data_IF_057852046896
#
_entry.id   IF_057852046896
#
_cell.length_a   1.000
_cell.length_b   1.000
_cell.length_c   1.000
_cell.angle_alpha   90.00
_cell.angle_beta   90.00
_cell.angle_gamma   90.00
#
_symmetry.space_group_name_H-M   'P 1'
#
loop_
_entity.id
_entity.type
_entity.pdbx_description
1 polymer ?
#
# COMPACT_ATOMS: atom_id res chain seq x y z
N UNK A 1 -8.12 6.87 -4.61
CA UNK A 1 -9.00 8.06 -5.73
C UNK A 1 -9.56 7.56 -6.52
N UNK A 2 -10.96 7.64 -7.28
CA UNK A 2 -11.61 6.58 -7.98
C UNK A 2 -11.76 7.34 -9.42
N UNK A 3 -11.53 9.06 -8.97
CA UNK A 3 -11.57 9.90 -10.28
C UNK A 3 -10.67 9.37 -11.55
N UNK A 4 -10.45 9.91 -12.52
CA UNK A 4 -10.01 9.48 -13.81
C UNK A 4 -8.04 9.96 -13.54
N UNK A 5 -7.02 9.69 -14.12
CA UNK A 5 -6.23 10.07 -14.25
C UNK A 5 -5.97 11.39 -14.19
N UNK A 6 -6.42 12.16 -15.35
CA UNK A 6 -6.54 13.54 -15.86
C UNK A 6 -6.68 14.25 -14.35
N UNK A 7 -8.21 14.01 -13.87
CA UNK A 7 -9.22 14.73 -12.90
C UNK A 7 -8.28 14.54 -11.42
N UNK A 8 -7.87 13.36 -11.43
CA UNK A 8 -7.24 12.79 -9.82
C UNK A 8 -6.01 14.27 -9.75
N UNK A 9 -5.21 14.11 -10.75
CA UNK A 9 -3.79 14.90 -10.45
C UNK A 9 -4.46 16.19 -10.60
N UNK A 10 -5.14 16.95 -11.06
CA UNK A 10 -5.42 18.48 -11.13
C UNK A 10 -6.26 18.68 -9.51
N UNK A 11 -7.01 17.64 -8.90
CA UNK A 11 -7.85 17.62 -8.04
C UNK A 11 -6.81 17.44 -6.57
N UNK A 12 -5.90 16.24 -6.92
CA UNK A 12 -4.89 16.27 -5.97
C UNK A 12 -3.77 17.56 -5.86
N UNK A 13 -3.77 17.70 -6.87
CA UNK A 13 -2.55 19.38 -6.92
C UNK A 13 -3.31 20.77 -6.16
N UNK A 14 -4.52 20.94 -6.60
CA UNK A 14 -5.83 21.71 -6.12
C UNK A 14 -5.63 21.41 -4.56
N UNK A 15 -6.05 20.28 -4.36
CA UNK A 15 -5.92 20.02 -2.69
C UNK A 15 -4.70 20.29 -1.45
N UNK A 16 -3.52 19.68 -2.06
CA UNK A 16 -2.22 20.04 -1.97
C UNK A 16 -2.25 21.27 -1.55
N UNK A 17 -2.05 22.13 -2.66
CA UNK A 17 -2.04 23.76 -2.98
C UNK A 17 -2.85 24.53 -1.65
N UNK A 18 -4.00 23.65 -1.16
CA UNK A 18 -4.67 24.06 -0.25
C UNK A 18 -4.57 23.67 0.95
N UNK A 19 -4.22 22.44 1.08
CA UNK A 19 -3.55 21.83 2.66
C UNK A 19 -5.10 20.88 3.30
N UNK A 20 -5.72 20.45 2.31
CA UNK A 20 -7.48 19.83 2.53
C UNK A 20 -6.97 18.87 1.95
N UNK A 21 -6.52 18.05 2.55
CA UNK A 21 -6.11 16.40 2.09
C UNK A 21 -7.14 15.89 3.46
N UNK A 22 -7.03 15.62 4.53
CA UNK A 22 -7.75 15.07 5.59
C UNK A 22 -9.10 15.51 5.83
N UNK A 23 -8.97 17.21 5.02
CA UNK A 23 -10.82 17.20 5.65
C UNK A 23 -11.50 16.42 4.54
N UNK A 24 -11.49 15.81 3.58
CA UNK A 24 -12.73 14.87 2.63
C UNK A 24 -12.81 13.35 3.59
N UNK A 25 -11.99 13.28 4.33
CA UNK A 25 -12.76 12.34 4.76
C UNK A 25 -14.65 12.18 5.73
N UNK A 26 -14.88 12.68 4.80
CA UNK A 26 -16.43 12.73 5.44
C UNK A 26 -17.13 11.49 5.28
N UNK A 27 -17.69 11.03 5.85
CA UNK A 27 -18.52 9.76 6.27
C UNK A 27 -19.88 9.89 5.13
N UNK A 28 -20.33 9.66 3.85
CA UNK A 28 -21.35 9.97 3.01
C UNK A 28 -22.34 9.36 4.21
N UNK A 29 -23.13 9.80 5.00
CA UNK A 29 -24.70 8.96 5.18
C UNK A 29 -25.65 9.27 3.83
N UNK A 30 -26.16 8.67 3.05
CA UNK A 30 -26.97 8.40 2.06
C UNK A 30 -28.16 7.82 2.36
N UNK A 31 -29.45 8.34 2.70
CA UNK A 31 -30.52 7.95 2.53
C UNK A 31 -31.15 6.92 0.96
N UNK A 32 -31.14 5.52 1.10
CA UNK A 32 -31.30 5.05 -0.15
C UNK A 32 -32.99 4.86 -0.36
N UNK A 33 -33.33 5.26 0.45
CA UNK A 33 -34.76 5.18 0.44
C UNK A 33 -35.78 5.86 -0.73
N UNK A 34 -34.84 6.70 -1.05
CA UNK A 34 -35.32 7.60 -2.32
C UNK A 34 -35.19 7.24 -3.95
N UNK A 35 -35.51 7.38 -4.70
CA UNK A 35 -35.31 7.84 -5.74
C UNK A 35 -33.53 8.43 -6.24
N UNK A 36 -33.58 9.47 -5.61
CA UNK A 36 -31.89 10.29 -5.90
C UNK A 36 -30.92 9.11 -5.19
N UNK A 37 -31.68 8.72 -3.95
CA UNK A 37 -30.54 8.05 -3.44
C UNK A 37 -29.99 6.62 -4.00
N UNK A 38 -30.69 6.05 -4.95
CA UNK A 38 -31.05 5.44 -5.67
C UNK A 38 -30.17 5.11 -7.01
N UNK A 39 -30.43 6.72 -7.52
CA UNK A 39 -29.56 6.81 -8.65
C UNK A 39 -28.12 7.67 -8.46
N UNK A 40 -28.23 8.02 -7.08
CA UNK A 40 -26.57 8.26 -6.92
C UNK A 40 -26.00 6.93 -6.62
N UNK A 41 -26.21 5.77 -5.81
CA UNK A 41 -25.81 4.44 -5.77
C UNK A 41 -25.61 3.54 -7.20
N UNK A 42 -26.55 3.74 -7.40
CA UNK A 42 -26.57 3.49 -9.13
C UNK A 42 -25.65 4.31 -9.76
N UNK A 43 -25.13 5.77 -10.09
CA UNK A 43 -24.39 6.27 -10.96
C UNK A 43 -22.94 6.00 -10.69
N UNK A 44 -22.44 5.68 -9.10
CA UNK A 44 -21.34 5.31 -8.76
C UNK A 44 -20.95 3.55 -9.17
N UNK A 45 -22.13 2.71 -9.17
CA UNK A 45 -21.86 1.83 -9.59
C UNK A 45 -21.48 1.87 -11.67
N UNK A 46 -22.18 2.62 -12.01
CA UNK A 46 -21.41 2.63 -13.62
C UNK A 46 -20.39 3.27 -13.99
N UNK A 47 -20.01 3.97 -12.88
CA UNK A 47 -17.91 4.51 -12.65
C UNK A 47 -17.26 3.30 -13.04
N UNK A 48 -17.85 2.07 -12.06
CA UNK A 48 -16.85 0.37 -11.76
C UNK A 48 -16.24 0.55 -12.95
N UNK A 49 -16.52 0.61 -14.47
CA UNK A 49 -15.56 0.15 -15.56
C UNK A 49 -14.43 1.19 -15.86
N UNK A 50 -14.24 2.39 -15.11
CA UNK A 50 -13.31 3.30 -15.00
C UNK A 50 -12.68 3.25 -13.75
N UNK A 51 -12.61 2.16 -13.21
CA UNK A 51 -11.53 1.61 -11.96
C UNK A 51 -10.19 1.50 -12.13
N UNK A 52 -10.24 0.39 -13.41
CA UNK A 52 -8.67 0.03 -14.11
C UNK A 52 -8.18 1.32 -14.78
N UNK A 53 -8.74 2.48 -14.78
CA UNK A 53 -8.20 4.10 -15.34
C UNK A 53 -7.95 4.80 -13.86
N UNK A 54 -7.84 4.21 -13.03
CA UNK A 54 -7.60 5.06 -11.62
C UNK A 54 -6.39 5.35 -11.68
N UNK A 55 -5.55 6.17 -11.17
CA UNK A 55 -4.00 6.28 -10.57
C UNK A 55 -4.02 5.49 -9.66
N UNK A 56 -4.71 5.51 -8.60
CA UNK A 56 -4.64 4.20 -7.71
C UNK A 56 -4.32 2.94 -8.05
N UNK A 57 -5.03 2.55 -9.26
CA UNK A 57 -5.47 1.21 -9.62
C UNK A 57 -3.93 1.05 -10.56
N UNK A 58 -3.19 1.99 -10.93
CA UNK A 58 -2.00 1.88 -12.00
C UNK A 58 -0.66 1.74 -10.68
N UNK A 59 -1.06 2.37 -9.68
CA UNK A 59 0.35 2.74 -8.64
C UNK A 59 0.04 1.36 -8.09
N UNK A 60 -0.65 0.47 -7.65
CA UNK A 60 -1.44 -0.67 -7.11
C UNK A 60 -0.91 -1.80 -8.06
N UNK A 61 -1.30 -1.37 -9.50
CA UNK A 61 -1.10 -2.50 -10.30
C UNK A 61 0.68 -2.73 -10.86
N UNK A 62 1.20 -1.44 -10.20
CA UNK A 62 2.96 -1.58 -10.38
C UNK A 62 3.85 -2.06 -9.38
N UNK A 63 3.21 -1.84 -8.09
CA UNK A 63 3.09 -2.43 -6.84
C UNK A 63 3.68 -4.08 -6.92
N UNK A 64 2.35 -4.75 -7.52
CA UNK A 64 2.03 -5.82 -7.68
C UNK A 64 2.55 -6.76 -8.31
N UNK A 65 3.26 -6.35 -9.59
CA UNK A 65 3.83 -6.55 -10.91
C UNK A 65 5.43 -7.08 -10.10
N UNK A 66 5.82 -5.29 -10.03
CA UNK A 66 7.14 -5.45 -8.75
C UNK A 66 7.16 -6.65 -7.91
N UNK A 67 6.26 -6.87 -6.77
CA UNK A 67 6.28 -7.91 -5.94
C UNK A 67 6.19 -9.12 -6.46
N UNK A 68 5.17 -9.33 -7.86
CA UNK A 68 5.43 -10.41 -8.46
C UNK A 68 6.75 -10.74 -9.03
N UNK A 69 7.69 -9.85 -10.07
CA UNK A 69 8.89 -10.07 -9.90
C UNK A 69 9.74 -10.72 -9.63
N UNK A 70 10.02 -10.20 -8.10
CA UNK A 70 10.78 -10.28 -7.76
C UNK A 70 10.48 -12.12 -6.54
N UNK A 71 9.04 -12.38 -6.85
CA UNK A 71 8.67 -13.87 -6.25
C UNK A 71 9.55 -14.68 -7.02
N UNK A 72 8.78 -14.43 -8.30
CA UNK A 72 9.64 -15.37 -9.77
C UNK A 72 10.56 -15.50 -9.47
N UNK A 73 11.32 -14.82 -9.37
CA UNK A 73 13.41 -14.42 -9.27
C UNK A 73 13.15 -15.29 -8.25
N UNK A 74 13.18 -15.07 -7.07
CA UNK A 74 13.71 -16.03 -5.86
C UNK A 74 12.88 -17.21 -5.94
N UNK A 75 11.48 -17.76 -6.55
CA UNK A 75 11.67 -19.03 -6.63
C UNK A 75 12.62 -20.14 -7.74
N UNK A 76 13.47 -19.10 -8.79
CA UNK A 76 14.99 -19.41 -9.06
C UNK A 76 15.63 -20.20 -8.12
N UNK A 77 16.04 -19.46 -7.28
CA UNK A 77 16.97 -19.47 -6.25
C UNK A 77 16.84 -20.64 -5.09
N UNK A 78 15.10 -20.30 -4.60
CA UNK A 78 14.93 -21.10 -3.27
C UNK A 78 13.65 -20.79 -3.21
N UNK A 79 12.86 -22.00 -3.36
CA UNK A 79 11.63 -22.17 -3.07
C UNK A 79 11.23 -21.27 -1.61
N UNK A 80 11.89 -21.66 -0.63
CA UNK A 80 11.73 -20.91 0.81
C UNK A 80 11.64 -19.46 0.70
N UNK A 81 12.80 -18.93 0.16
CA UNK A 81 12.96 -17.47 -0.07
C UNK A 81 11.59 -17.04 -0.77
N UNK A 82 11.22 -17.78 -2.00
CA UNK A 82 10.10 -17.10 -2.17
C UNK A 82 8.75 -16.82 -1.47
N UNK A 83 8.34 -18.06 -1.11
CA UNK A 83 7.41 -18.33 0.01
C UNK A 83 7.33 -16.90 0.99
N UNK A 84 8.48 -16.71 1.38
CA UNK A 84 8.55 -15.54 2.20
C UNK A 84 8.38 -14.35 1.63
N UNK A 85 9.05 -13.45 0.41
CA UNK A 85 8.49 -12.76 0.11
C UNK A 85 6.99 -12.72 -0.58
N UNK A 86 6.54 -13.80 -1.09
CA UNK A 86 5.04 -13.79 -1.38
C UNK A 86 3.73 -13.47 0.16
N UNK A 87 4.77 -14.07 1.32
CA UNK A 87 3.59 -14.38 2.69
C UNK A 87 3.62 -12.36 2.72
N UNK A 88 4.91 -11.34 2.18
CA UNK A 88 4.43 -10.10 2.85
C UNK A 88 3.38 -9.66 2.59
N UNK A 89 2.76 -10.18 0.92
CA UNK A 89 1.56 -9.30 1.05
C UNK A 89 0.37 -9.64 2.30
N UNK A 90 0.62 -10.36 2.74
CA UNK A 90 -0.01 -9.96 3.99
C UNK A 90 -0.55 -9.00 4.81
N UNK A 91 0.55 -8.04 4.58
CA UNK A 91 0.91 -6.69 5.18
C UNK A 91 0.04 -5.88 4.76
N UNK A 92 -0.55 -6.00 3.64
CA UNK A 92 -1.67 -5.20 3.00
C UNK A 92 -2.96 -5.15 3.21
N UNK A 93 -3.41 -4.70 4.38
CA UNK A 93 -4.95 -5.31 4.20
C UNK A 93 -5.50 -4.01 4.77
N UNK A 94 -6.90 -4.29 4.37
CA UNK A 94 -8.06 -3.01 5.15
C UNK A 94 -8.12 -1.48 4.08
N UNK A 95 -8.40 -0.64 4.58
CA UNK A 95 -8.56 0.83 4.11
C UNK A 95 -8.27 1.84 5.21
N UNK A 96 -8.05 2.98 4.85
CA UNK A 96 -7.30 3.70 5.30
C UNK A 96 -5.79 4.24 5.27
N UNK A 97 -6.21 4.67 7.13
CA UNK A 97 -4.96 4.22 8.05
C UNK A 97 -3.86 2.84 8.09
N UNK A 98 -4.78 1.96 8.40
CA UNK A 98 -4.67 0.50 8.21
C UNK A 98 -3.50 -0.28 7.10
N UNK A 99 -4.19 0.81 5.92
CA UNK A 99 -3.43 -0.06 4.89
C UNK A 99 -2.36 1.09 4.27
N UNK A 100 -2.42 2.31 4.50
CA UNK A 100 -1.02 3.15 4.63
C UNK A 100 -0.26 2.69 5.37
N UNK A 101 -0.50 2.14 6.21
CA UNK A 101 0.83 1.24 7.53
C UNK A 101 1.18 0.54 6.95
N UNK A 102 0.24 -0.41 6.82
CA UNK A 102 0.61 -2.16 5.57
C UNK A 102 1.68 -1.77 4.68
N UNK A 103 1.24 -1.06 3.56
CA UNK A 103 1.60 -0.62 2.26
C UNK A 103 2.88 -0.23 3.15
N UNK A 104 3.28 0.76 4.09
CA UNK A 104 4.97 1.48 4.09
C UNK A 104 5.60 0.48 4.88
N UNK A 105 5.25 -0.86 5.51
CA UNK A 105 6.08 -1.39 6.17
C UNK A 105 6.36 -2.41 5.09
N UNK A 106 5.50 -3.18 3.96
CA UNK A 106 5.90 -3.68 3.32
C UNK A 106 6.85 -3.10 1.78
N UNK A 107 6.69 -1.92 1.89
CA UNK A 107 7.99 -1.33 1.05
C UNK A 107 9.04 -1.59 2.07
N UNK A 108 9.11 -0.76 3.02
CA UNK A 108 10.86 -1.14 4.17
C UNK A 108 11.20 -2.15 3.66
N UNK A 109 10.13 -3.16 3.92
CA UNK A 109 10.75 -4.76 3.92
C UNK A 109 11.33 -4.85 2.22
N UNK A 110 10.62 -4.72 0.88
CA UNK A 110 10.99 -5.16 0.00
C UNK A 110 12.50 -4.86 -0.44
N UNK A 111 12.21 -3.21 -0.10
CA UNK A 111 13.86 -2.42 -0.28
C UNK A 111 14.73 -2.50 0.51
N UNK A 112 14.29 -3.33 1.50
CA UNK A 112 15.73 -2.99 2.47
C UNK A 112 15.79 -4.63 2.73
N UNK A 113 15.19 -5.71 2.32
CA UNK A 113 15.44 -6.97 2.58
C UNK A 113 15.20 -7.89 1.22
N UNK A 114 14.96 -7.48 0.43
CA UNK A 114 14.72 -8.24 -1.04
C UNK A 114 15.26 -8.03 -1.58
N UNK A 115 15.58 -6.71 -2.37
CA UNK A 115 16.43 -5.48 -3.19
C UNK A 115 17.36 -5.54 -3.01
N UNK A 116 17.72 -5.29 -1.36
CA UNK A 116 18.75 -4.79 -1.26
C UNK A 116 19.76 -5.85 0.10
N UNK A 117 19.93 -7.19 -0.29
CA UNK A 117 20.16 -8.26 1.06
C UNK A 117 21.27 -8.06 1.68
N UNK A 118 21.14 -8.34 2.91
CA UNK A 118 22.53 -8.49 3.39
C UNK A 118 23.57 -9.15 3.36
N UNK A 119 23.19 -10.76 2.77
CA UNK A 119 24.03 -11.90 2.90
C UNK A 119 23.07 -12.05 1.44
N UNK A 120 23.80 -12.93 0.26
CA UNK A 120 23.90 -13.89 -0.49
C UNK A 120 23.02 -15.00 -0.35
N UNK A 121 23.18 -15.87 0.68
CA UNK A 121 22.54 -16.98 1.20
C UNK A 121 20.75 -16.63 1.25
N UNK A 122 20.15 -17.32 0.29
CA UNK A 122 19.07 -17.37 0.16
C UNK A 122 18.06 -17.53 1.44
N UNK A 123 18.75 -18.83 2.17
CA UNK A 123 17.99 -19.16 3.62
C UNK A 123 18.07 -18.40 4.61
N UNK A 124 19.21 -17.64 4.43
CA UNK A 124 19.13 -16.16 5.14
C UNK A 124 18.85 -14.91 5.80
N UNK A 125 18.39 -14.74 4.05
CA UNK A 125 17.61 -13.62 3.33
C UNK A 125 16.00 -14.29 3.55
N UNK A 126 15.39 -15.08 3.53
CA UNK A 126 14.18 -15.87 4.20
C UNK A 126 13.81 -15.41 5.29
N UNK A 127 14.67 -15.86 6.53
CA UNK A 127 14.49 -15.71 7.66
C UNK A 127 14.42 -14.54 8.14
N UNK A 128 15.75 -13.75 7.76
CA UNK A 128 15.38 -12.21 7.78
C UNK A 128 13.94 -11.14 7.51
N UNK A 129 13.39 -12.09 6.24
CA UNK A 129 12.29 -11.58 5.77
C UNK A 129 11.16 -12.22 6.97
N UNK A 130 10.84 -13.45 7.03
CA UNK A 130 10.34 -13.72 7.78
C UNK A 130 9.93 -12.96 9.22
N UNK A 131 11.32 -12.55 10.10
CA UNK A 131 11.41 -11.75 10.71
C UNK A 131 11.00 -10.72 10.79
N UNK A 132 10.85 -9.81 9.91
CA UNK A 132 10.74 -8.37 9.52
C UNK A 132 9.45 -8.34 9.66
N UNK A 133 8.71 -9.68 8.70
CA UNK A 133 7.14 -9.74 8.54
C UNK A 133 6.29 -9.68 9.58
N UNK A 134 6.83 -10.46 10.74
CA UNK A 134 6.25 -11.10 11.64
C UNK A 134 6.61 -9.68 13.01
N UNK A 135 7.06 -8.59 12.98
CA UNK A 135 7.53 -7.77 13.53
C UNK A 135 6.39 -6.77 12.99
N UNK A 136 6.72 -6.70 11.51
CA UNK A 136 5.18 -5.69 11.54
C UNK A 136 3.98 -6.22 11.21
N UNK A 137 3.39 -7.59 11.70
CA UNK A 137 2.17 -7.92 11.93
C UNK A 137 1.61 -7.50 13.21
N UNK A 138 2.95 -7.77 14.17
CA UNK A 138 2.97 -7.64 15.82
C UNK A 138 3.11 -6.19 16.09
N UNK A 139 3.64 -5.31 15.07
CA UNK A 139 3.25 -3.81 16.22
C UNK A 139 2.99 -2.96 13.90
N UNK A 140 1.90 -2.88 14.42
CA UNK A 140 1.14 -1.78 12.75
C UNK A 140 1.94 -0.66 13.18
N UNK A 141 2.17 0.28 14.33
CA UNK A 141 2.99 1.22 14.39
C UNK A 141 4.37 1.41 13.80
N UNK A 142 4.83 0.29 13.48
CA UNK A 142 6.04 0.28 13.25
C UNK A 142 7.81 0.66 13.71
N UNK A 143 7.41 0.65 15.32
CA UNK A 143 8.45 0.62 15.56
C UNK A 143 9.34 -0.80 15.86
N UNK A 144 8.22 -1.77 16.14
CA UNK A 144 9.33 -3.03 16.42
C UNK A 144 10.25 -3.28 14.71
N UNK A 145 9.80 -2.87 13.73
CA UNK A 145 9.73 -3.15 12.00
C UNK A 145 11.45 -1.84 12.25
N UNK A 146 10.84 -1.19 12.67
CA UNK A 146 12.49 -0.28 12.52
C UNK A 146 13.58 -0.98 13.44
N UNK A 147 13.04 -0.99 14.58
CA UNK A 147 14.29 -2.05 15.54
C UNK A 147 15.19 -3.32 14.34
N UNK A 148 14.04 -3.67 14.11
CA UNK A 148 14.70 -5.37 13.42
C UNK A 148 15.20 -4.84 11.79
N UNK A 149 15.30 -3.40 11.35
CA UNK A 149 16.04 -3.30 9.92
C UNK A 149 16.90 -2.34 10.18
N UNK A 150 17.17 -2.02 11.11
CA UNK A 150 18.27 -0.19 11.80
C UNK A 150 17.95 0.80 11.07
N UNK A 151 16.86 1.11 10.45
CA UNK A 151 16.71 1.87 10.08
C UNK A 151 15.19 2.42 10.38
N UNK A 152 14.99 3.75 10.94
CA UNK A 152 13.35 3.97 11.56
C UNK A 152 12.21 3.61 9.78
N UNK A 153 11.57 3.09 10.07
CA UNK A 153 10.68 3.12 8.64
C UNK A 153 10.05 4.74 8.63
N UNK A 154 10.19 5.30 7.49
CA UNK A 154 9.71 6.44 7.60
C UNK A 154 8.71 6.56 7.01
N UNK A 155 7.62 6.63 8.09
CA UNK A 155 6.24 6.92 6.92
C UNK A 155 6.30 8.11 6.56
N UNK A 156 5.49 8.52 5.29
CA UNK A 156 5.31 9.59 4.55
C UNK A 156 4.64 10.45 5.68
N UNK A 157 5.16 11.11 6.46
CA UNK A 157 4.49 12.39 7.33
C UNK A 157 3.99 12.98 6.18
N UNK A 158 2.89 13.24 6.14
CA UNK A 158 2.40 14.60 5.51
C UNK A 158 3.36 15.68 5.48
N UNK A 159 3.86 16.24 4.41
CA UNK A 159 4.49 17.20 4.45
C UNK A 159 3.84 18.56 5.30
N UNK A 160 4.45 18.53 7.07
CA UNK A 160 3.43 19.30 7.91
C UNK A 160 4.53 19.97 8.40
N UNK A 161 5.25 20.70 7.72
CA UNK A 161 5.99 22.08 8.43
C UNK A 161 6.47 23.28 7.16
N UNK A 162 6.01 24.16 7.43
CA UNK A 162 6.23 25.26 8.68
C UNK A 162 5.18 26.16 8.45
#
# INVERSE_FOLDING_TARGET
SILPYFLGRRLVSWAERRGKLDAYNVGMHVKTSGVLGYLMVRSLAWLRPLRPLSYRYREEQQLIERWLGHVAEAARRDTGLALEIAACANLVKGYGETHRRGKGNFLAIMDALVENPATAEAREQASAIRKAREAALADPEGKALGSTLGKPVVWLKPLGRT
#
